data_IF_415111063511
#
_entry.id   IF_415111063511
#
_cell.length_a   1.000
_cell.length_b   1.000
_cell.length_c   1.000
_cell.angle_alpha   90.00
_cell.angle_beta   90.00
_cell.angle_gamma   90.00
#
_symmetry.space_group_name_H-M   'P 1'
#
loop_
_entity.id
_entity.type
_entity.pdbx_description
1 polymer ?
#
# COMPACT_ATOMS: atom_id res chain seq x y z
N UNK A 1 -56.20 53.60 -10.22
CA UNK A 1 -56.54 52.77 -10.21
C UNK A 1 -55.80 51.34 -10.00
N UNK A 2 -55.55 51.35 -9.00
CA UNK A 2 -55.89 50.28 -7.94
C UNK A 2 -55.39 48.75 -8.64
N UNK A 3 -54.78 47.86 -8.00
CA UNK A 3 -54.76 47.28 -6.86
C UNK A 3 -53.46 46.43 -6.53
N UNK A 4 -52.63 46.03 -5.73
CA UNK A 4 -52.55 44.93 -4.51
C UNK A 4 -52.69 43.89 -5.24
N UNK A 5 -51.51 43.10 -4.68
CA UNK A 5 -50.87 43.03 -3.42
C UNK A 5 -50.44 41.61 -3.92
N UNK A 6 -49.35 41.35 -2.82
CA UNK A 6 -49.09 40.34 -1.59
C UNK A 6 -47.89 39.11 -2.08
N UNK A 7 -47.22 39.74 -1.22
CA UNK A 7 -45.83 38.84 -0.81
C UNK A 7 -46.54 37.57 -0.26
N UNK A 8 -45.55 36.45 -0.77
CA UNK A 8 -45.55 35.64 0.69
C UNK A 8 -44.32 35.22 0.14
N UNK A 9 -42.90 35.81 0.92
CA UNK A 9 -41.75 34.88 1.09
C UNK A 9 -42.07 34.10 2.18
N UNK A 10 -41.55 32.64 1.87
CA UNK A 10 -41.35 31.63 2.62
C UNK A 10 -39.55 31.55 2.46
N UNK A 11 -38.97 31.70 3.17
CA UNK A 11 -38.17 30.80 3.83
C UNK A 11 -37.89 29.22 4.19
N UNK A 12 -37.26 28.42 3.33
CA UNK A 12 -36.97 27.20 3.92
C UNK A 12 -35.21 27.12 3.76
N UNK A 13 -34.81 27.66 4.11
CA UNK A 13 -33.17 27.58 4.35
C UNK A 13 -33.37 26.53 5.70
N UNK A 14 -33.35 25.16 5.35
CA UNK A 14 -32.89 24.18 6.34
C UNK A 14 -31.83 23.50 5.87
N UNK A 15 -30.86 23.47 6.40
CA UNK A 15 -29.94 22.86 6.85
C UNK A 15 -30.02 20.88 6.49
N UNK A 16 -29.25 20.57 5.43
CA UNK A 16 -29.17 19.00 5.09
C UNK A 16 -27.61 19.60 5.11
N UNK A 17 -27.21 19.64 6.44
CA UNK A 17 -26.22 18.70 7.17
C UNK A 17 -26.29 17.55 6.66
N UNK A 18 -26.11 16.62 5.96
CA UNK A 18 -25.61 15.13 5.98
C UNK A 18 -24.82 14.86 6.82
N UNK A 19 -24.92 14.61 7.57
CA UNK A 19 -23.64 13.77 8.59
C UNK A 19 -23.07 12.79 7.74
N UNK A 20 -22.11 13.12 7.29
CA UNK A 20 -21.10 11.61 6.92
C UNK A 20 -20.28 10.95 7.95
N UNK A 21 -20.70 10.64 8.79
CA UNK A 21 -20.19 9.75 10.01
C UNK A 21 -20.41 8.91 9.18
N UNK A 22 -18.77 8.42 8.38
CA UNK A 22 -19.09 7.50 8.10
C UNK A 22 -18.63 6.10 8.83
N UNK A 23 -19.35 5.19 9.51
CA UNK A 23 -18.84 4.15 10.77
C UNK A 23 -18.13 3.66 9.80
N UNK A 24 -16.86 3.85 9.73
CA UNK A 24 -15.39 2.80 10.53
C UNK A 24 -15.68 2.23 11.52
N UNK A 25 -16.64 0.73 11.12
CA UNK A 25 -16.20 -0.06 12.46
C UNK A 25 -14.65 -0.31 12.65
N UNK A 26 -14.09 0.76 13.57
CA UNK A 26 -12.78 0.36 13.84
C UNK A 26 -12.66 -0.85 14.45
N UNK A 27 -12.55 -2.25 13.35
CA UNK A 27 -11.99 -3.47 14.50
C UNK A 27 -11.04 -3.75 15.16
N UNK A 28 -11.56 -3.34 16.48
CA UNK A 28 -10.76 -3.22 17.70
C UNK A 28 -9.63 -4.39 17.52
N UNK A 29 -7.99 -3.95 17.64
CA UNK A 29 -7.54 -4.81 17.80
C UNK A 29 -7.28 -5.62 19.53
N UNK A 30 -7.45 -7.02 19.37
CA UNK A 30 -7.54 -7.66 20.49
C UNK A 30 -5.94 -8.32 20.67
N UNK A 31 -5.20 -7.46 21.61
CA UNK A 31 -4.31 -7.62 21.62
C UNK A 31 -3.82 -9.70 22.15
N UNK A 32 -3.71 -10.32 21.65
CA UNK A 32 -3.18 -11.83 22.29
C UNK A 32 -1.90 -11.84 22.13
N UNK A 33 -1.57 -13.05 23.05
CA UNK A 33 0.48 -13.07 23.48
C UNK A 33 0.91 -13.50 21.79
N UNK A 34 0.10 -14.34 20.71
CA UNK A 34 0.52 -14.79 19.93
C UNK A 34 0.40 -13.46 18.85
N UNK A 35 -0.16 -12.46 18.72
CA UNK A 35 -0.17 -11.61 17.69
C UNK A 35 0.54 -10.60 18.83
N UNK A 36 0.63 -10.62 19.56
CA UNK A 36 1.97 -9.42 20.04
C UNK A 36 3.52 -9.86 19.70
N UNK A 37 3.45 -11.27 19.98
CA UNK A 37 4.80 -12.31 19.38
C UNK A 37 4.64 -11.60 17.31
N UNK A 38 4.06 -12.39 17.20
CA UNK A 38 4.45 -11.40 15.59
C UNK A 38 4.34 -10.24 15.12
N UNK A 39 3.63 -9.19 16.23
CA UNK A 39 4.06 -7.86 15.90
C UNK A 39 5.16 -7.00 16.21
N UNK A 40 6.07 -8.23 17.52
CA UNK A 40 7.12 -7.45 17.94
C UNK A 40 8.07 -7.89 16.95
N UNK A 41 8.02 -8.70 16.38
CA UNK A 41 8.60 -9.65 15.44
C UNK A 41 8.55 -8.38 14.34
N UNK A 42 7.89 -8.33 13.60
CA UNK A 42 7.89 -7.25 13.08
C UNK A 42 8.14 -6.09 13.34
N UNK A 43 8.12 -5.35 14.34
CA UNK A 43 8.70 -4.08 14.58
C UNK A 43 10.79 -4.33 14.50
N UNK A 44 10.81 -5.65 14.62
CA UNK A 44 12.02 -6.07 14.84
C UNK A 44 12.60 -5.86 13.16
N UNK A 45 11.80 -6.90 12.52
CA UNK A 45 12.77 -7.27 11.20
C UNK A 45 12.36 -5.87 10.22
N UNK A 46 11.16 -5.63 9.57
CA UNK A 46 10.50 -4.49 8.75
C UNK A 46 11.30 -3.33 8.49
N UNK A 47 12.44 -2.82 9.49
CA UNK A 47 13.00 -1.69 9.48
C UNK A 47 14.26 -2.46 8.26
N UNK A 48 14.94 -3.61 8.19
CA UNK A 48 15.69 -4.12 7.68
C UNK A 48 15.48 -4.41 5.92
N UNK A 49 13.98 -5.39 5.93
CA UNK A 49 13.61 -6.41 5.13
C UNK A 49 12.14 -5.81 4.55
N UNK A 50 11.43 -5.91 3.47
CA UNK A 50 10.32 -5.89 3.22
C UNK A 50 9.85 -7.44 3.74
N UNK A 51 8.43 -7.39 4.19
CA UNK A 51 7.99 -8.32 4.66
C UNK A 51 6.68 -9.27 3.92
N UNK A 52 6.49 -10.57 4.31
CA UNK A 52 5.08 -10.71 3.46
C UNK A 52 4.23 -11.84 4.44
N UNK A 53 3.18 -11.79 4.96
CA UNK A 53 2.49 -12.14 5.91
C UNK A 53 1.43 -13.40 5.04
N UNK A 54 1.73 -14.81 5.47
CA UNK A 54 1.46 -15.76 4.77
C UNK A 54 -0.12 -16.38 5.93
N UNK A 55 -0.98 -16.24 5.37
CA UNK A 55 -1.98 -17.53 6.45
C UNK A 55 -3.33 -17.67 5.79
N UNK A 56 -4.18 -18.26 6.39
CA UNK A 56 -5.44 -18.81 5.98
C UNK A 56 -6.42 -17.48 6.09
N UNK A 57 -7.84 -16.98 4.87
CA UNK A 57 -8.35 -15.90 5.77
C UNK A 57 -8.86 -15.94 7.08
N UNK A 58 -8.79 -14.68 7.65
CA UNK A 58 -9.47 -14.05 8.95
C UNK A 58 -8.43 -14.38 9.65
N UNK A 59 -7.05 -15.17 9.90
CA UNK A 59 -6.18 -14.90 10.79
C UNK A 59 -5.71 -13.95 11.25
N UNK A 60 -5.82 -12.84 10.76
CA UNK A 60 -5.95 -11.35 11.42
C UNK A 60 -5.01 -10.30 10.70
N UNK A 61 -4.27 -10.60 10.00
CA UNK A 61 -3.42 -9.95 8.66
C UNK A 61 -3.25 -8.88 8.76
N UNK A 62 -4.31 -8.22 7.80
CA UNK A 62 -4.80 -7.10 8.01
C UNK A 62 -4.68 -6.45 9.32
N UNK A 63 -5.38 -6.75 10.27
CA UNK A 63 -5.29 -6.17 11.82
C UNK A 63 -4.25 -5.74 12.19
N UNK A 64 -2.88 -6.98 12.01
CA UNK A 64 -1.86 -6.69 12.66
C UNK A 64 -1.21 -5.58 11.33
N UNK A 65 -1.01 -5.72 10.55
CA UNK A 65 -0.56 -4.32 9.67
C UNK A 65 -0.66 -2.96 10.28
N UNK A 66 -2.27 -2.84 10.52
CA UNK A 66 -3.11 -1.67 10.96
C UNK A 66 -2.36 -1.31 12.15
N UNK A 67 -2.38 -2.82 13.15
CA UNK A 67 -1.67 -2.09 14.58
C UNK A 67 -0.19 -1.79 14.53
N UNK A 68 0.36 -2.50 13.77
CA UNK A 68 2.00 -2.49 13.29
C UNK A 68 1.87 -0.91 12.92
N UNK A 69 1.69 -0.09 11.78
CA UNK A 69 0.79 1.02 10.98
C UNK A 69 0.93 2.11 11.96
N UNK A 70 0.15 1.60 13.25
CA UNK A 70 -0.59 2.36 14.58
C UNK A 70 0.63 2.65 15.63
N UNK A 71 1.46 2.08 15.57
CA UNK A 71 2.57 2.22 16.51
C UNK A 71 3.61 2.79 15.82
N UNK A 72 4.02 2.54 15.06
CA UNK A 72 4.51 3.59 14.60
C UNK A 72 4.47 4.71 13.63
N UNK A 73 3.04 4.89 13.88
CA UNK A 73 2.58 6.66 13.71
C UNK A 73 2.70 6.63 11.47
N UNK A 74 2.95 5.41 11.36
CA UNK A 74 3.44 5.53 9.43
C UNK A 74 2.36 5.57 8.50
N UNK A 75 1.68 6.24 7.52
CA UNK A 75 0.65 5.97 6.78
C UNK A 75 0.66 5.40 5.99
N UNK A 76 -0.34 4.56 5.95
CA UNK A 76 -0.42 3.34 5.13
C UNK A 76 -1.18 3.30 3.71
N UNK A 77 -0.70 3.11 2.45
CA UNK A 77 -1.13 2.95 0.99
C UNK A 77 -1.65 1.58 0.88
N UNK A 78 -2.95 1.26 0.98
CA UNK A 78 -2.92 -0.05 0.50
C UNK A 78 -3.26 -0.41 -1.09
N UNK A 79 -2.64 -1.38 -1.62
CA UNK A 79 -2.65 -1.65 -2.83
C UNK A 79 -3.06 -3.42 -3.04
N UNK A 80 -4.60 -3.14 -3.57
CA UNK A 80 -5.11 -4.51 -3.90
C UNK A 80 -4.89 -5.35 -5.30
N UNK A 81 -4.05 -6.14 -4.74
CA UNK A 81 -3.76 -7.47 -6.25
C UNK A 81 -4.70 -8.01 -6.51
N UNK A 82 -4.83 -8.11 -7.69
CA UNK A 82 -5.61 -9.29 -8.19
C UNK A 82 -5.21 -10.00 -9.27
N UNK A 83 -5.54 -10.95 -9.94
CA UNK A 83 -4.83 -11.81 -10.97
C UNK A 83 -4.79 -11.19 -12.10
N UNK A 84 -5.70 -10.55 -12.94
CA UNK A 84 -5.44 -9.94 -14.47
C UNK A 84 -4.41 -8.26 -14.22
N UNK A 85 -3.70 -8.21 -13.08
CA UNK A 85 -3.23 -6.79 -12.86
C UNK A 85 -1.98 -7.23 -13.95
N UNK A 86 -1.43 -5.82 -14.47
CA UNK A 86 0.02 -5.92 -15.43
C UNK A 86 1.11 -5.04 -14.50
N UNK A 87 2.66 -4.87 -14.91
CA UNK A 87 3.04 -4.61 -14.26
C UNK A 87 2.79 -2.85 -14.75
N UNK A 88 2.07 -2.13 -15.78
CA UNK A 88 1.47 -1.05 -15.72
C UNK A 88 0.94 -0.52 -14.30
N UNK A 89 -0.13 -1.51 -14.29
CA UNK A 89 -1.28 -1.26 -12.66
C UNK A 89 -0.35 -1.08 -12.03
N UNK A 90 1.11 -1.84 -11.69
CA UNK A 90 1.89 -1.47 -10.17
C UNK A 90 2.72 0.06 -10.41
N UNK A 91 2.72 0.18 -11.52
CA UNK A 91 3.87 1.36 -11.49
C UNK A 91 3.24 2.34 -11.95
N UNK A 92 2.64 2.64 -13.47
CA UNK A 92 2.49 3.65 -13.83
C UNK A 92 1.21 3.47 -15.16
N UNK A 93 0.01 3.93 -15.23
CA UNK A 93 -0.81 3.81 -16.15
C UNK A 93 -1.05 5.44 -17.03
N UNK A 94 -1.49 5.50 -18.38
CA UNK A 94 -1.53 6.32 -19.10
C UNK A 94 -3.48 6.55 -18.69
N UNK A 95 -3.57 8.17 -18.22
CA UNK A 95 -4.87 8.97 -18.00
C UNK A 95 -4.78 9.75 -19.53
N UNK A 96 -5.97 10.14 -19.90
CA UNK A 96 -5.87 11.78 -20.74
C UNK A 96 -6.85 12.49 -20.12
N UNK A 97 -6.04 13.71 -19.88
CA UNK A 97 -6.22 14.88 -19.44
C UNK A 97 -7.74 15.02 -20.19
N UNK A 98 -8.75 16.52 -19.63
CA UNK A 98 -9.95 16.84 -20.59
C UNK A 98 -9.30 17.45 -21.75
N UNK A 99 -8.11 18.13 -21.56
CA UNK A 99 -8.06 18.96 -23.14
C UNK A 99 -7.06 17.76 -24.03
N UNK A 100 -7.00 16.52 -24.20
CA UNK A 100 -7.07 15.72 -24.89
C UNK A 100 -5.42 15.09 -24.32
N UNK A 101 -4.98 15.71 -23.99
CA UNK A 101 -3.40 15.60 -23.38
C UNK A 101 -3.35 13.97 -22.65
N UNK A 102 -2.41 13.22 -23.01
CA UNK A 102 -2.03 11.63 -22.31
C UNK A 102 -1.24 12.21 -21.69
N UNK A 103 -1.31 11.97 -20.10
CA UNK A 103 -0.04 11.82 -19.06
C UNK A 103 -0.08 10.56 -18.44
N UNK A 104 1.23 10.37 -17.87
CA UNK A 104 1.79 9.52 -16.74
C UNK A 104 1.42 9.65 -16.02
N UNK A 105 0.21 8.29 -14.75
CA UNK A 105 0.01 8.96 -13.26
C UNK A 105 0.41 7.88 -12.93
N UNK A 106 1.17 8.30 -11.81
CA UNK A 106 2.26 6.98 -11.05
C UNK A 106 0.78 6.57 -10.21
N UNK A 107 1.36 5.14 -9.97
CA UNK A 107 0.48 4.23 -9.03
C UNK A 107 0.83 3.89 -7.31
N UNK A 108 -0.16 4.24 -7.12
CA UNK A 108 -0.48 4.35 -5.45
C UNK A 108 1.27 3.38 -4.76
N UNK A 109 1.44 2.91 -4.97
CA UNK A 109 3.03 1.81 -5.22
C UNK A 109 4.13 2.71 -4.97
N UNK A 110 4.49 4.09 -6.53
CA UNK A 110 4.92 4.82 -6.78
C UNK A 110 5.24 6.03 -5.94
N UNK A 111 3.68 6.61 -5.52
CA UNK A 111 3.41 7.48 -4.52
C UNK A 111 3.82 7.46 -3.33
N UNK A 112 3.48 6.01 -2.95
CA UNK A 112 4.53 5.55 -1.31
C UNK A 112 5.28 5.47 -0.99
N UNK A 113 6.13 5.05 -2.61
CA UNK A 113 8.02 4.90 -2.61
C UNK A 113 8.26 6.43 -2.47
N UNK A 114 7.82 7.18 -3.28
CA UNK A 114 8.07 8.87 -3.23
C UNK A 114 7.84 9.72 -1.42
N UNK A 115 6.78 9.21 -1.25
CA UNK A 115 6.45 9.75 0.06
C UNK A 115 7.11 9.25 1.36
N UNK A 116 7.57 7.92 1.46
CA UNK A 116 7.81 7.31 2.91
C UNK A 116 6.60 6.28 3.34
N UNK A 117 5.43 6.73 2.07
CA UNK A 117 4.48 5.93 3.18
C UNK A 117 4.58 4.09 3.35
N UNK A 118 4.16 3.20 4.06
CA UNK A 118 4.18 2.12 4.06
C UNK A 118 2.93 1.17 3.10
N UNK A 119 3.85 1.00 1.94
CA UNK A 119 2.88 0.10 0.89
C UNK A 119 2.51 -1.15 1.51
N UNK A 120 0.80 -1.17 1.49
CA UNK A 120 0.62 -2.89 1.45
C UNK A 120 -0.03 -3.58 0.90
N UNK A 121 0.51 -4.81 0.01
CA UNK A 121 -0.02 -4.80 -1.22
C UNK A 121 -0.75 -6.50 -0.57
N UNK A 122 -2.06 -6.34 -0.62
CA UNK A 122 -2.97 -7.46 -0.37
C UNK A 122 -3.12 -8.10 -1.67
N UNK A 123 -2.80 -9.35 -0.99
CA UNK A 123 -3.51 -10.38 -2.40
C UNK A 123 -2.05 -11.12 -3.35
N UNK A 124 -1.13 -10.97 -2.78
CA UNK A 124 0.53 -11.45 -3.24
C UNK A 124 0.24 -12.69 -4.17
N UNK A 125 -0.84 -13.50 -3.29
CA UNK A 125 -0.76 -14.74 -4.30
C UNK A 125 -1.77 -14.95 -5.30
N UNK A 126 -2.48 -13.76 -5.79
CA UNK A 126 -3.60 -13.70 -6.75
C UNK A 126 -2.53 -12.84 -8.24
N UNK A 127 -1.38 -12.39 -8.07
CA UNK A 127 -0.33 -12.14 -9.14
C UNK A 127 0.36 -12.65 -9.82
N UNK A 128 0.16 -12.69 -11.29
CA UNK A 128 1.45 -13.90 -12.00
C UNK A 128 2.66 -13.34 -10.94
N UNK A 129 3.48 -14.93 -11.26
CA UNK A 129 4.77 -14.77 -10.66
C UNK A 129 5.64 -13.03 -11.64
N UNK A 130 5.24 -13.32 -13.27
CA UNK A 130 5.88 -12.01 -13.97
C UNK A 130 5.65 -11.43 -13.94
N UNK A 131 4.54 -10.67 -13.39
CA UNK A 131 4.44 -9.27 -13.15
C UNK A 131 4.72 -9.02 -11.72
N UNK A 132 5.43 -9.86 -10.92
CA UNK A 132 6.15 -9.60 -9.88
C UNK A 132 7.43 -9.36 -9.59
N UNK A 133 8.04 -9.69 -10.93
CA UNK A 133 8.99 -9.24 -10.69
C UNK A 133 10.02 -8.25 -11.17
N UNK A 134 8.61 -7.50 -11.70
CA UNK A 134 8.96 -5.77 -11.77
C UNK A 134 9.28 -5.09 -10.17
N UNK A 135 9.00 -5.41 -9.31
CA UNK A 135 8.89 -5.18 -8.26
C UNK A 135 10.45 -5.98 -7.67
N UNK A 136 11.01 -6.53 -7.99
CA UNK A 136 12.39 -7.47 -7.46
C UNK A 136 13.44 -5.76 -7.16
N UNK A 137 13.40 -5.26 -8.15
CA UNK A 137 14.75 -3.97 -7.79
C UNK A 137 14.22 -2.99 -6.89
N UNK A 138 12.53 -2.70 -7.00
CA UNK A 138 12.27 -1.84 -6.02
C UNK A 138 12.27 -2.35 -4.09
N UNK A 139 12.33 -3.72 -4.45
CA UNK A 139 12.35 -4.77 -3.05
C UNK A 139 13.98 -4.82 -2.20
N UNK A 140 14.28 -5.03 -3.75
CA UNK A 140 15.89 -5.37 -3.00
C UNK A 140 17.12 -4.06 -2.96
N UNK A 141 16.99 -3.64 -4.10
CA UNK A 141 17.49 -2.30 -4.48
C UNK A 141 17.06 -1.28 -4.19
N UNK A 142 15.88 -0.82 -3.73
CA UNK A 142 15.38 0.37 -4.13
C UNK A 142 15.34 1.06 -5.37
N UNK A 143 15.43 0.14 -6.01
CA UNK A 143 15.39 1.26 -7.71
C UNK A 143 14.23 0.80 -8.50
N UNK A 144 13.87 1.61 -9.44
CA UNK A 144 12.56 1.27 -10.63
C UNK A 144 13.19 1.92 -11.38
N UNK A 145 12.61 1.97 -12.98
CA UNK A 145 12.32 2.49 -14.15
C UNK A 145 10.91 2.38 -14.43
N UNK A 146 10.06 3.77 -14.24
CA UNK A 146 8.83 3.96 -15.12
C UNK A 146 9.03 4.10 -16.24
N UNK A 147 7.89 3.88 -16.59
CA UNK A 147 7.25 3.99 -18.15
C UNK A 147 7.42 5.26 -18.94
N UNK A 148 7.30 6.15 -18.16
CA UNK A 148 7.41 7.93 -18.38
C UNK A 148 8.78 8.30 -18.79
N UNK A 149 9.76 6.89 -18.32
CA UNK A 149 11.41 7.58 -18.57
C UNK A 149 12.09 7.92 -17.00
N UNK A 150 11.46 7.83 -16.03
CA UNK A 150 12.06 8.37 -14.88
C UNK A 150 12.56 7.34 -14.16
N UNK A 151 13.25 7.41 -13.79
CA UNK A 151 14.17 6.33 -12.54
C UNK A 151 13.97 7.04 -11.32
N UNK A 152 13.62 5.88 -10.10
CA UNK A 152 13.63 5.84 -9.15
C UNK A 152 15.02 5.57 -8.70
N UNK A 153 15.66 6.06 -7.50
CA UNK A 153 17.18 5.36 -7.05
C UNK A 153 16.55 5.47 -5.48
N UNK A 154 17.54 5.12 -4.78
CA UNK A 154 17.36 5.06 -2.90
C UNK A 154 18.46 6.22 -2.93
N UNK A 155 17.80 6.22 -1.58
CA UNK A 155 18.33 7.85 -0.94
C UNK A 155 19.76 8.21 -1.30
N UNK A 156 20.00 7.18 -0.88
CA UNK A 156 22.29 7.23 -1.01
C UNK A 156 22.81 7.35 -2.10
N UNK A 157 22.00 6.48 -2.80
CA UNK A 157 22.95 7.03 -4.55
C UNK A 157 22.25 7.70 -5.09
N UNK A 158 21.15 8.48 -4.83
CA UNK A 158 20.27 9.66 -5.28
C UNK A 158 21.33 10.61 -4.62
N UNK A 159 21.46 11.02 -3.64
CA UNK A 159 22.01 11.99 -2.90
C UNK A 159 23.52 11.74 -3.25
N UNK A 160 24.23 10.77 -3.40
CA UNK A 160 25.59 10.70 -4.35
C UNK A 160 25.82 11.02 -5.42
N UNK A 161 24.67 11.08 -6.27
CA UNK A 161 24.37 11.80 -7.48
C UNK A 161 24.45 12.81 -7.51
N UNK A 162 23.81 13.71 -6.63
CA UNK A 162 23.36 14.83 -6.52
C UNK A 162 24.69 15.61 -6.41
N UNK A 163 24.89 15.32 -4.78
CA UNK A 163 27.16 15.77 -5.19
C UNK A 163 28.05 15.78 -5.97
N UNK A 164 27.40 14.39 -6.83
CA UNK A 164 28.61 14.53 -7.76
C UNK A 164 28.25 15.48 -9.36
N UNK A 165 26.78 15.80 -8.78
CA UNK A 165 26.24 16.87 -9.99
C UNK A 165 26.04 18.25 -9.32
N UNK A 166 27.08 18.96 -9.06
CA UNK A 166 27.40 20.05 -7.93
C UNK A 166 25.83 20.55 -6.98
N UNK A 167 25.67 19.55 -6.37
CA UNK A 167 24.33 20.13 -5.38
C UNK A 167 22.47 19.69 -7.00
N UNK A 168 23.19 20.10 -8.26
CA UNK A 168 22.14 20.27 -8.58
C UNK A 168 21.20 18.73 -8.81
N UNK A 169 19.51 18.60 -8.60
CA UNK A 169 18.55 17.59 -9.46
C UNK A 169 18.68 17.22 -10.26
N UNK A 170 19.06 15.60 -10.88
CA UNK A 170 19.29 15.25 -12.33
C UNK A 170 17.53 14.93 -12.62
N UNK A 171 17.54 15.56 -13.91
CA UNK A 171 16.24 15.58 -14.61
C UNK A 171 15.76 13.87 -14.80
N UNK A 172 14.77 14.15 -14.46
CA UNK A 172 14.32 12.37 -14.89
C UNK A 172 14.66 11.18 -13.77
N UNK A 173 15.52 11.84 -12.70
CA UNK A 173 15.70 11.16 -11.47
C UNK A 173 15.00 11.61 -10.45
N UNK A 174 14.04 10.63 -9.54
CA UNK A 174 13.52 10.85 -8.53
C UNK A 174 14.22 10.20 -7.08
N UNK A 175 14.16 10.23 -5.99
CA UNK A 175 14.64 9.71 -4.83
C UNK A 175 13.35 8.83 -4.34
N UNK A 176 13.83 7.76 -3.78
CA UNK A 176 12.64 7.13 -2.67
C UNK A 176 13.31 7.51 -1.98
N UNK A 177 12.01 7.75 -0.30
CA UNK A 177 12.17 7.79 0.91
C UNK A 177 12.99 6.66 1.41
N UNK A 178 13.35 7.25 2.41
CA UNK A 178 14.66 6.30 3.40
C UNK A 178 13.73 5.58 3.84
N UNK A 179 12.35 6.08 4.54
CA UNK A 179 11.17 4.91 5.33
C UNK A 179 10.11 4.25 4.59
N UNK A 180 10.62 4.30 3.45
CA UNK A 180 9.51 3.74 2.31
C UNK A 180 9.67 2.18 2.75
N UNK A 181 8.55 1.55 3.09
CA UNK A 181 8.44 -0.12 3.19
C UNK A 181 7.65 -0.75 2.57
N UNK A 182 7.50 -1.87 2.01
CA UNK A 182 6.59 -2.96 1.95
C UNK A 182 6.31 -4.04 3.00
N UNK A 183 4.51 -4.30 2.94
CA UNK A 183 4.24 -5.33 3.46
C UNK A 183 3.35 -6.31 2.64
N UNK A 184 3.84 -7.02 2.13
CA UNK A 184 2.51 -7.96 1.17
C UNK A 184 1.62 -8.98 1.97
N UNK A 185 0.50 -9.20 2.14
CA UNK A 185 0.03 -10.22 2.74
C UNK A 185 -0.64 -11.11 1.59
N UNK A 186 -0.66 -12.53 1.85
CA UNK A 186 -1.43 -13.58 1.45
C UNK A 186 -1.71 -14.61 1.65
N UNK A 187 -2.66 -15.65 0.97
CA UNK A 187 -3.11 -17.02 1.73
C UNK A 187 -2.15 -17.74 1.79
N UNK A 188 -2.36 -18.68 2.61
CA UNK A 188 -1.73 -20.27 2.56
C UNK A 188 -1.67 -21.08 1.09
N UNK A 189 -0.55 -21.71 0.57
CA UNK A 189 -0.33 -22.34 0.42
C UNK A 189 -1.80 -23.80 0.08
N UNK A 190 -2.29 -24.18 -1.24
CA UNK A 190 -2.91 -25.59 -1.07
C UNK A 190 -2.70 -26.15 -1.99
N UNK A 191 -3.21 -27.31 -1.94
CA UNK A 191 -2.70 -28.54 -3.04
C UNK A 191 -3.44 -28.20 -3.82
N UNK A 192 -2.75 -27.90 -5.34
CA UNK A 192 -3.33 -27.21 -6.57
C UNK A 192 -3.12 -25.74 -6.95
N UNK A 193 -2.63 -24.93 -6.18
CA UNK A 193 -1.94 -24.06 -6.31
C UNK A 193 -1.28 -23.21 -5.46
N UNK A 194 0.21 -23.68 -6.23
CA UNK A 194 1.50 -23.63 -5.37
C UNK A 194 1.94 -21.96 -5.97
N UNK A 195 1.60 -20.68 -5.66
CA UNK A 195 1.67 -19.72 -5.60
C UNK A 195 3.36 -19.54 -5.53
N UNK A 196 4.01 -20.12 -4.27
CA UNK A 196 5.19 -19.50 -3.65
C UNK A 196 6.30 -20.40 -4.70
N UNK A 197 6.75 -19.60 -6.18
CA UNK A 197 7.91 -19.93 -6.94
C UNK A 197 9.41 -19.03 -6.11
N UNK A 198 10.31 -19.64 -6.34
CA UNK A 198 11.45 -19.38 -5.60
C UNK A 198 12.13 -17.88 -6.04
N UNK A 199 11.42 -17.30 -7.14
CA UNK A 199 11.45 -15.81 -7.60
C UNK A 199 10.28 -15.51 -6.60
N UNK A 200 9.25 -15.36 -5.82
CA UNK A 200 8.51 -14.61 -4.78
C UNK A 200 9.28 -15.28 -3.85
N UNK A 201 9.21 -16.17 -3.48
CA UNK A 201 10.33 -16.46 -2.09
C UNK A 201 11.72 -15.49 -2.03
N UNK A 202 12.34 -15.33 -3.14
CA UNK A 202 13.49 -14.25 -3.01
C UNK A 202 13.30 -12.60 -2.74
N UNK A 203 11.59 -12.47 -3.01
CA UNK A 203 11.00 -10.89 -3.18
C UNK A 203 11.04 -10.32 -1.62
N UNK A 204 10.25 -11.33 -0.85
CA UNK A 204 10.08 -10.62 0.93
C UNK A 204 10.82 -11.66 1.54
N UNK A 205 10.64 -11.32 2.97
CA UNK A 205 10.90 -12.41 4.19
C UNK A 205 9.34 -12.76 4.64
N UNK A 206 9.15 -14.09 4.39
CA UNK A 206 7.93 -14.62 4.50
C UNK A 206 7.99 -14.59 6.10
N UNK A 207 6.46 -14.09 6.35
CA UNK A 207 5.78 -14.60 8.12
C UNK A 207 4.89 -15.64 7.22
N UNK A 208 4.75 -17.05 8.88
CA UNK A 208 3.45 -17.23 8.23
C UNK A 208 2.50 -17.13 9.51
N UNK A 209 1.87 -17.53 9.86
CA UNK A 209 0.45 -17.06 10.27
C UNK A 209 -0.62 -18.70 10.44
N UNK A 210 -0.54 -19.19 11.63
CA UNK A 210 -1.78 -19.84 11.78
C UNK A 210 -2.53 -19.66 12.86
N UNK A 211 -4.19 -20.14 12.56
CA UNK A 211 -5.40 -20.01 13.03
C UNK A 211 -5.36 -20.80 14.63
N UNK A 212 -4.41 -21.53 15.01
CA UNK A 212 -4.06 -22.59 16.19
C UNK A 212 -4.74 -22.23 17.09
N UNK A 213 -4.19 -20.95 17.54
CA UNK A 213 -3.77 -19.78 18.49
C UNK A 213 -5.74 -19.42 19.15
N UNK A 214 -6.93 -19.58 18.13
CA UNK A 214 -8.01 -18.94 18.49
C UNK A 214 -8.96 -20.22 18.94
N UNK A 215 -8.52 -21.09 19.17
CA UNK A 215 -9.61 -22.46 19.10
C UNK A 215 -9.83 -23.03 20.68
N UNK A 216 -8.64 -22.36 21.67
CA UNK A 216 -8.08 -22.70 22.25
C UNK A 216 -9.42 -21.97 23.76
N UNK A 217 -9.90 -21.35 23.90
CA UNK A 217 -10.70 -20.41 25.34
C UNK A 217 -12.41 -20.29 24.74
N UNK A 218 -12.56 -21.61 24.38
CA UNK A 218 -14.23 -21.91 24.44
C UNK A 218 -14.52 -23.37 24.91
N UNK A 219 -13.77 -24.01 25.56
CA UNK A 219 -14.35 -25.24 26.44
C UNK A 219 -14.01 -24.91 27.92
#
# INVERSE_FOLDING_TARGET
MQSLGVSTDVKLEESMETDQQSATSSSQYIPTPYQNSLLSALLTIHPTSDVCLVGPRGCGKTTLVKEYARRLNVTVEPIALYQDMTARDLLQQRSTKQDGDTVWQNSTLVSAALEGSLAVCDGLHRVHASTLCVLQRLVHDRELQLYDGTRLLRHDRYDTLVESNQGQPIPGVLRIHPDFRIIATAESPSTGNSWLTPEILSLFLFQFLSICCFISRHR
#
